data_IF_899362032634
#
_entry.id   IF_899362032634
#
_cell.length_a   1.000
_cell.length_b   1.000
_cell.length_c   1.000
_cell.angle_alpha   90.00
_cell.angle_beta   90.00
_cell.angle_gamma   90.00
#
_symmetry.space_group_name_H-M   'P 1'
#
loop_
_entity.id
_entity.type
_entity.pdbx_description
1 polymer ?
#
# COMPACT_ATOMS: atom_id res chain seq x y z
N UNK A 1 -9.70 1.93 -24.42
CA UNK A 1 -9.00 1.75 -23.59
C UNK A 1 -7.98 2.93 -23.56
N UNK A 2 -9.01 4.47 -23.07
CA UNK A 2 -7.90 5.67 -22.54
C UNK A 2 -6.75 5.18 -21.43
N UNK A 3 -5.50 5.10 -21.86
CA UNK A 3 -4.56 4.84 -20.90
C UNK A 3 -4.26 4.54 -19.79
N UNK A 4 -4.47 3.95 -19.23
CA UNK A 4 -4.21 3.67 -17.74
C UNK A 4 -2.86 4.38 -17.89
N UNK A 5 -2.78 4.93 -16.50
CA UNK A 5 -1.50 5.33 -15.97
C UNK A 5 -0.45 4.42 -15.72
N UNK A 6 0.57 3.78 -16.07
CA UNK A 6 1.69 3.38 -15.65
C UNK A 6 1.61 2.99 -14.27
N UNK A 7 1.21 1.48 -14.16
CA UNK A 7 1.51 1.47 -12.48
C UNK A 7 2.47 1.30 -11.63
N UNK A 8 2.73 1.52 -10.35
CA UNK A 8 3.65 1.91 -9.20
C UNK A 8 4.39 0.65 -9.52
N UNK A 9 5.68 0.42 -9.50
CA UNK A 9 6.94 -0.45 -9.50
C UNK A 9 7.59 -0.03 -7.78
N UNK A 10 7.83 -0.91 -7.14
CA UNK A 10 8.82 -1.35 -5.99
C UNK A 10 10.34 -0.63 -6.28
N UNK A 11 10.99 0.01 -5.54
CA UNK A 11 12.45 0.57 -5.67
C UNK A 11 13.40 -0.91 -6.37
N UNK A 12 14.14 -0.67 -7.16
CA UNK A 12 14.87 -2.10 -7.81
C UNK A 12 15.73 -2.54 -6.65
N UNK A 13 16.38 -1.60 -5.90
CA UNK A 13 17.05 -1.97 -4.66
C UNK A 13 16.76 -2.40 -3.57
N UNK A 14 15.55 -1.90 -3.48
CA UNK A 14 14.72 -3.02 -2.52
C UNK A 14 14.73 -4.97 -2.68
N UNK A 15 14.44 -4.92 -4.39
CA UNK A 15 14.94 -6.51 -4.78
C UNK A 15 15.60 -7.21 -4.70
N UNK A 16 16.90 -6.40 -4.59
CA UNK A 16 18.24 -7.12 -4.44
C UNK A 16 18.72 -7.19 -3.16
N UNK A 17 18.27 -5.95 -2.24
CA UNK A 17 19.03 -6.02 -0.96
C UNK A 17 18.32 -6.67 0.26
N UNK A 18 18.94 -7.85 0.77
CA UNK A 18 18.80 -8.65 1.50
C UNK A 18 18.41 -8.65 3.12
N UNK A 19 18.32 -7.02 3.52
CA UNK A 19 18.21 -6.07 4.44
C UNK A 19 16.64 -5.71 4.62
N UNK A 20 16.27 -6.02 6.43
CA UNK A 20 14.38 -5.46 6.26
C UNK A 20 14.30 -4.40 5.91
N UNK A 21 13.95 -4.55 4.69
CA UNK A 21 13.16 -3.05 4.62
C UNK A 21 11.42 -2.52 4.59
N UNK A 22 11.46 -1.67 4.68
CA UNK A 22 9.88 -0.71 4.28
C UNK A 22 9.75 0.98 3.79
N UNK A 23 9.38 0.89 2.86
CA UNK A 23 9.66 2.27 2.38
C UNK A 23 7.96 2.64 1.70
N UNK A 24 7.42 3.94 1.90
CA UNK A 24 6.46 4.68 1.30
C UNK A 24 6.52 4.99 0.04
N UNK A 25 5.19 4.46 -0.52
CA UNK A 25 5.28 4.13 -2.18
C UNK A 25 3.92 5.41 -2.01
N UNK A 26 4.55 6.11 -2.17
CA UNK A 26 3.43 7.67 -2.42
C UNK A 26 3.04 7.51 -3.40
N UNK A 27 3.87 6.96 -4.61
CA UNK A 27 2.95 7.06 -6.33
C UNK A 27 1.69 5.90 -6.32
N UNK A 28 2.07 5.01 -5.54
CA UNK A 28 1.03 3.94 -5.14
C UNK A 28 -0.49 4.81 -4.83
N UNK A 29 -0.20 5.54 -4.36
CA UNK A 29 -1.12 6.34 -3.60
C UNK A 29 -1.92 7.21 -4.82
N UNK A 30 -1.44 7.71 -5.09
CA UNK A 30 -1.62 8.56 -6.47
C UNK A 30 -2.10 7.86 -7.27
N UNK A 31 -1.76 6.73 -7.90
CA UNK A 31 -2.38 6.09 -8.85
C UNK A 31 -3.52 5.25 -8.22
N UNK A 32 -3.44 4.49 -7.28
CA UNK A 32 -4.87 4.33 -6.49
C UNK A 32 -5.88 5.23 -6.32
N UNK A 33 -5.33 6.19 -6.33
CA UNK A 33 -6.35 7.37 -5.73
C UNK A 33 -7.70 7.83 -7.41
N UNK A 34 -6.38 8.30 -8.27
CA UNK A 34 -6.84 8.24 -9.58
C UNK A 34 -7.26 6.80 -10.67
N UNK A 35 -7.02 6.16 -9.93
CA UNK A 35 -7.22 4.53 -10.74
C UNK A 35 -8.91 4.28 -10.08
N UNK A 36 -8.95 4.27 -9.22
CA UNK A 36 -10.25 3.75 -8.01
C UNK A 36 -11.29 4.15 -7.32
N UNK A 37 -10.55 6.05 -6.63
CA UNK A 37 -11.44 6.40 -5.86
C UNK A 37 -11.95 7.89 -6.17
N UNK A 38 -11.05 8.55 -6.71
CA UNK A 38 -11.59 10.21 -7.44
C UNK A 38 -12.72 10.11 -8.14
N UNK A 39 -13.37 10.62 -8.25
CA UNK A 39 -14.88 11.01 -8.72
C UNK A 39 -14.26 10.93 -10.15
N UNK A 40 -13.37 11.07 -11.06
CA UNK A 40 -12.91 11.34 -12.03
C UNK A 40 -11.84 9.75 -12.70
N UNK A 41 -11.41 8.70 -11.65
CA UNK A 41 -11.12 7.77 -12.07
C UNK A 41 -11.94 6.98 -12.91
N UNK A 42 -10.79 6.11 -13.48
CA UNK A 42 -11.03 5.63 -14.81
C UNK A 42 -11.33 4.24 -14.33
N UNK A 43 -11.27 3.47 -13.38
CA UNK A 43 -12.04 2.51 -12.51
C UNK A 43 -12.69 2.71 -11.20
N UNK A 44 -13.28 3.84 -11.47
CA UNK A 44 -14.15 4.47 -10.13
C UNK A 44 -14.94 3.14 -9.11
N UNK A 45 -14.63 3.15 -8.25
CA UNK A 45 -15.86 1.91 -7.03
C UNK A 45 -16.29 2.71 -6.18
N UNK A 46 -17.40 2.64 -6.39
CA UNK A 46 -18.33 3.56 -5.51
C UNK A 46 -18.07 2.94 -4.03
N UNK A 47 -18.07 1.56 -4.25
CA UNK A 47 -17.74 1.43 -2.02
C UNK A 47 -16.36 2.22 -2.06
N UNK A 48 -16.03 2.55 -2.57
CA UNK A 48 -14.36 3.53 -2.16
C UNK A 48 -14.64 4.75 -1.89
N UNK A 49 -15.84 5.52 -1.82
CA UNK A 49 -16.05 6.77 -1.66
C UNK A 49 -16.07 7.53 -0.02
N UNK A 50 -16.13 6.51 1.10
CA UNK A 50 -15.38 7.09 2.30
C UNK A 50 -13.85 7.09 2.15
N UNK A 51 -13.25 6.47 1.44
CA UNK A 51 -11.51 6.95 1.28
C UNK A 51 -11.66 8.27 0.42
N UNK A 52 -11.97 8.85 -0.27
CA UNK A 52 -11.88 9.85 -0.89
C UNK A 52 -11.54 11.23 -0.04
N UNK A 53 -12.01 10.93 1.72
CA UNK A 53 -11.98 11.88 2.59
C UNK A 53 -10.49 11.33 3.27
N UNK A 54 -10.22 9.62 3.68
CA UNK A 54 -9.43 9.31 4.48
C UNK A 54 -7.89 9.42 3.86
N UNK A 55 -7.08 9.71 4.78
CA UNK A 55 -5.77 9.65 4.76
C UNK A 55 -5.62 8.32 4.52
N UNK A 56 -4.63 7.79 3.74
CA UNK A 56 -4.27 6.49 3.15
C UNK A 56 -2.70 6.42 2.69
N UNK A 57 -1.86 5.53 3.53
CA UNK A 57 -0.66 5.55 3.15
C UNK A 57 -0.54 4.42 2.74
N UNK A 58 0.97 4.04 2.14
CA UNK A 58 1.02 2.39 0.94
C UNK A 58 2.52 2.48 1.76
N UNK A 59 3.20 1.33 1.58
CA UNK A 59 4.46 0.56 1.98
C UNK A 59 4.83 0.22 0.85
N UNK A 60 5.69 -0.51 0.40
CA UNK A 60 6.52 -1.48 -0.43
C UNK A 60 7.66 -2.44 0.90
N UNK A 61 7.39 -3.54 0.93
CA UNK A 61 8.42 -4.33 1.86
C UNK A 61 9.04 -5.45 0.69
N UNK A 62 10.06 -5.74 0.96
CA UNK A 62 10.81 -7.13 1.18
C UNK A 62 10.78 -7.98 1.97
N UNK A 63 10.10 -7.65 3.16
CA UNK A 63 9.73 -8.89 4.33
C UNK A 63 8.58 -9.76 3.76
N UNK A 64 9.16 -10.93 4.04
CA UNK A 64 7.46 -11.66 3.46
C UNK A 64 7.01 -12.09 4.46
N UNK A 65 5.44 -12.19 4.08
CA UNK A 65 4.72 -12.17 5.03
C UNK A 65 3.65 -13.80 4.58
N UNK A 66 3.16 -14.26 5.95
CA UNK A 66 2.24 -15.91 5.54
C UNK A 66 2.13 -16.57 6.86
N UNK A 67 0.92 -16.99 6.67
CA UNK A 67 1.10 -18.20 7.87
C UNK A 67 0.16 -19.52 7.02
N UNK A 68 0.87 -20.29 7.88
CA UNK A 68 0.08 -21.90 7.14
C UNK A 68 0.06 -22.27 6.00
N UNK A 69 1.24 -21.72 5.30
CA UNK A 69 1.35 -22.11 3.88
C UNK A 69 1.35 -20.94 2.43
N UNK A 70 -0.02 -20.45 3.06
CA UNK A 70 -0.34 -18.70 2.82
C UNK A 70 0.42 -17.74 2.59
N UNK A 71 0.61 -17.04 1.46
CA UNK A 71 1.44 -15.71 1.42
C UNK A 71 0.34 -14.84 1.51
N UNK A 72 0.82 -14.10 2.12
CA UNK A 72 0.17 -12.36 2.03
C UNK A 72 1.10 -11.50 1.50
N UNK A 73 0.15 -11.22 0.44
CA UNK A 73 1.28 -10.41 -0.68
C UNK A 73 0.91 -8.93 -0.69
N UNK A 74 -0.67 -8.40 -0.06
CA UNK A 74 -0.92 -7.21 0.19
C UNK A 74 -1.71 -7.49 1.75
N UNK A 75 -1.86 -6.06 2.19
CA UNK A 75 -2.71 -6.16 3.57
C UNK A 75 -3.07 -4.91 3.83
N UNK A 76 -4.16 -4.58 4.31
CA UNK A 76 -4.84 -2.97 4.63
C UNK A 76 -4.66 -3.38 6.43
N UNK A 77 -4.37 -2.52 6.98
CA UNK A 77 -4.59 -1.96 8.53
C UNK A 77 -5.23 -0.75 8.52
N UNK A 78 -6.06 -0.74 9.46
CA UNK A 78 -6.65 0.29 9.63
C UNK A 78 -6.53 0.60 11.09
N UNK A 79 -5.65 1.85 11.59
CA UNK A 79 -5.21 2.50 12.89
C UNK A 79 -4.02 1.91 13.03
N UNK A 80 -3.58 2.00 14.22
CA UNK A 80 -2.18 1.58 15.19
C UNK A 80 -2.69 -0.05 15.60
N UNK A 81 -1.04 -0.72 15.35
CA UNK A 81 -1.63 -2.06 15.99
C UNK A 81 -1.40 -2.01 17.27
N UNK A 82 -2.21 -2.61 18.68
CA UNK A 82 -1.64 -2.89 19.94
C UNK A 82 -0.76 -3.51 20.51
N UNK A 83 0.12 -2.15 21.05
CA UNK A 83 1.29 -2.00 21.55
C UNK A 83 1.20 -1.56 23.07
N UNK A 84 2.86 -1.86 23.45
CA UNK A 84 2.80 -0.85 24.24
C UNK A 84 3.53 0.43 24.50
N UNK A 85 3.28 1.68 24.97
CA UNK A 85 3.23 3.08 24.95
C UNK A 85 4.90 3.67 24.09
N UNK A 86 5.58 2.97 24.14
CA UNK A 86 7.13 3.31 23.51
C UNK A 86 7.01 2.34 22.11
N UNK A 87 6.89 1.41 21.52
CA UNK A 87 6.77 0.66 20.63
C UNK A 87 5.51 1.50 19.92
N UNK A 88 4.52 1.87 20.51
CA UNK A 88 3.48 2.80 20.04
C UNK A 88 4.11 4.09 19.20
N UNK A 89 4.52 4.99 20.05
CA UNK A 89 5.23 6.46 19.75
C UNK A 89 6.30 6.02 18.87
N UNK A 90 6.99 4.76 18.63
CA UNK A 90 8.23 4.39 17.41
C UNK A 90 7.48 4.32 16.13
N UNK A 91 6.45 3.71 15.97
CA UNK A 91 5.47 3.37 15.05
C UNK A 91 4.90 4.82 14.78
N UNK A 92 3.98 5.30 15.30
CA UNK A 92 3.54 6.92 15.11
C UNK A 92 4.93 7.67 14.64
N UNK A 93 6.04 8.02 15.16
CA UNK A 93 6.98 8.90 14.96
C UNK A 93 7.55 8.43 13.14
N UNK A 94 7.54 6.68 12.71
CA UNK A 94 8.40 6.57 11.80
C UNK A 94 6.96 6.71 10.51
N UNK A 95 5.60 6.38 10.90
CA UNK A 95 4.45 7.05 9.93
C UNK A 95 4.25 8.61 9.43
N UNK A 96 4.55 9.04 10.41
CA UNK A 96 4.66 10.62 10.59
C UNK A 96 5.76 11.57 9.43
N UNK A 97 6.85 10.78 9.78
CA UNK A 97 8.27 10.92 8.75
C UNK A 97 7.90 10.43 7.46
N UNK A 98 7.25 9.34 7.54
CA UNK A 98 6.78 8.47 5.91
C UNK A 98 5.93 9.74 5.06
N UNK A 99 4.79 9.74 6.26
CA UNK A 99 3.37 10.57 4.96
C UNK A 99 3.25 12.07 6.46
N UNK A 100 3.52 12.30 6.55
CA UNK A 100 3.47 13.94 7.36
C UNK A 100 2.25 13.82 9.06
N UNK A 101 1.73 12.40 8.52
CA UNK A 101 0.44 12.50 9.47
C UNK A 101 0.27 10.56 9.96
N UNK A 102 -0.56 10.37 10.50
CA UNK A 102 -0.87 8.73 10.83
C UNK A 102 -2.16 8.18 10.11
N UNK A 103 -1.72 7.78 9.18
CA UNK A 103 -3.10 7.53 8.10
C UNK A 103 -4.01 6.93 8.70
N UNK A 104 -5.42 6.99 8.16
CA UNK A 104 -6.18 6.43 8.59
C UNK A 104 -6.05 4.90 8.20
N UNK A 105 -5.78 4.65 6.74
CA UNK A 105 -5.54 3.21 6.73
C UNK A 105 -4.15 3.22 5.45
N UNK A 106 -3.13 1.87 6.34
CA UNK A 106 -2.03 1.55 5.96
C UNK A 106 -2.47 0.38 5.35
N UNK A 107 -1.39 0.76 3.86
CA UNK A 107 -1.52 -0.56 2.98
C UNK A 107 -0.14 -0.97 2.93
N UNK A 108 0.26 -2.33 2.77
CA UNK A 108 1.69 -2.87 2.54
C UNK A 108 1.54 -4.19 1.67
N UNK A 109 2.12 -3.33 0.53
CA UNK A 109 2.81 -4.58 -0.29
C UNK A 109 3.82 -5.41 -0.97
N UNK A 110 4.36 -6.55 -0.76
CA UNK A 110 5.42 -7.74 -1.22
C UNK A 110 6.22 -7.16 -2.58
N UNK A 111 6.86 -6.55 -2.36
CA UNK A 111 7.92 -5.76 -3.61
C UNK A 111 8.07 -7.01 -4.41
N UNK A 112 8.58 -8.31 -4.07
CA UNK A 112 8.60 -9.06 -5.17
C UNK A 112 7.55 -9.66 -5.45
N UNK A 113 6.46 -9.50 -4.90
CA UNK A 113 5.58 -9.93 -5.93
C UNK A 113 4.91 -8.94 -6.72
N UNK A 114 5.08 -7.66 -6.11
CA UNK A 114 4.33 -6.36 -7.00
C UNK A 114 5.39 -6.51 -8.38
N UNK A 115 6.76 -6.37 -8.07
CA UNK A 115 7.65 -6.56 -9.57
C UNK A 115 7.18 -7.79 -10.68
N UNK A 116 6.83 -8.73 -10.07
CA UNK A 116 6.45 -10.05 -10.76
C UNK A 116 5.23 -10.59 -11.95
N UNK A 117 4.26 -9.74 -10.40
CA UNK A 117 2.57 -10.09 -11.41
C UNK A 117 2.13 -9.30 -12.12
N UNK A 118 1.82 -9.39 -13.25
CA UNK A 118 0.64 -8.96 -14.35
C UNK A 118 0.24 -7.50 -13.67
N UNK A 119 0.00 -6.49 -14.75
CA UNK A 119 -0.88 -5.28 -14.42
C UNK A 119 -2.02 -5.80 -13.65
N UNK A 120 -3.17 -6.37 -14.75
CA UNK A 120 -4.47 -7.17 -13.86
C UNK A 120 -4.41 -7.74 -12.80
N UNK A 121 -3.03 -8.56 -12.26
CA UNK A 121 -3.55 -8.77 -11.17
C UNK A 121 -3.01 -7.66 -9.65
N UNK A 122 -2.24 -7.11 -9.92
CA UNK A 122 -1.88 -6.39 -9.38
C UNK A 122 -2.35 -5.07 -8.97
N UNK A 123 -3.39 -4.80 -10.11
CA UNK A 123 -4.63 -3.86 -10.01
C UNK A 123 -5.46 -4.61 -9.06
N UNK A 124 -6.02 -5.66 -9.24
CA UNK A 124 -7.07 -6.53 -8.71
C UNK A 124 -7.10 -6.48 -7.14
N UNK A 125 -5.12 -6.53 -6.70
CA UNK A 125 -4.87 -6.79 -5.66
C UNK A 125 -5.11 -5.78 -4.89
N UNK A 126 -4.45 -4.29 -5.26
CA UNK A 126 -4.76 -2.88 -4.91
C UNK A 126 -5.76 -2.57 -4.63
N UNK A 127 -7.00 -2.90 -5.61
CA UNK A 127 -8.35 -2.85 -5.48
C UNK A 127 -9.05 -3.22 -4.32
N UNK A 128 -8.68 -4.77 -4.11
CA UNK A 128 -9.08 -5.47 -3.00
C UNK A 128 -8.51 -5.42 -1.32
N UNK A 129 -6.93 -4.07 -1.63
CA UNK A 129 -6.48 -4.02 0.09
C UNK A 129 -6.87 -2.72 0.07
N UNK A 130 -7.67 -1.85 -0.60
CA UNK A 130 -8.68 -0.59 -0.54
C UNK A 130 -9.98 -0.77 -0.18
N UNK A 131 -10.02 -1.23 1.68
CA UNK A 131 -11.46 -1.25 2.48
C UNK A 131 -12.53 -0.41 2.09
#
# INVERSE_FOLDING_TARGET
MAGMSKRPIPPEDMLEDASIRFEPAHDLIEWARSSFIDETADLLNEDHAHLRFASIGALWTNVPNGRNGRRIVGQCEMGLPPAGKWSRSRIELQLQQWFGDVPHFLLTFDAHYAATCSDTEFCALVEHELL
#
